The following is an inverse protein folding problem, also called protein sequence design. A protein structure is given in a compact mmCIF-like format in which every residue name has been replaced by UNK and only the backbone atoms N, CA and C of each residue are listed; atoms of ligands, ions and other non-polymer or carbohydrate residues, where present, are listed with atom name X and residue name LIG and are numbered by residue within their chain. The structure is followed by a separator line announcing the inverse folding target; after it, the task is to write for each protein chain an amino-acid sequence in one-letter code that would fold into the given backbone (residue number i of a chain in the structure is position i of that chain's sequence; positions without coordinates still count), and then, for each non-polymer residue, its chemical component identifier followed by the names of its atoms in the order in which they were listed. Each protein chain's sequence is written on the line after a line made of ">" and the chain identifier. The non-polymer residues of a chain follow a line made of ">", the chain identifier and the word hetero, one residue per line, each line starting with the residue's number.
data_IF_817284048331
#
_entry.id   IF_817284048331
#
_cell.length_a   1.000
_cell.length_b   1.000
_cell.length_c   1.000
_cell.angle_alpha   90.00
_cell.angle_beta   90.00
_cell.angle_gamma   90.00
#
_symmetry.space_group_name_H-M   'P 1'
#
loop_
_entity.id
_entity.type
_entity.pdbx_description
1 polymer ?
#
# COMPACT_ATOMS: atom_id res chain seq x y z
N UNK A 1 -22.75 54.64 -29.93
CA UNK A 1 -23.03 54.27 -28.86
C UNK A 1 -23.95 52.59 -29.43
N UNK A 2 -22.95 51.75 -29.12
CA UNK A 2 -22.74 50.68 -29.75
C UNK A 2 -23.08 49.54 -28.35
N UNK A 3 -24.34 48.62 -28.62
CA UNK A 3 -25.00 47.25 -27.69
C UNK A 3 -23.22 46.91 -28.32
N UNK A 4 -22.29 45.92 -27.37
CA UNK A 4 -21.87 44.64 -27.47
C UNK A 4 -21.17 44.41 -25.71
N UNK A 5 -21.23 43.11 -25.89
CA UNK A 5 -20.65 42.22 -24.44
C UNK A 5 -20.81 42.54 -23.12
N UNK A 6 -21.32 41.33 -22.40
CA UNK A 6 -20.55 40.18 -22.34
C UNK A 6 -21.55 39.75 -21.34
N UNK A 7 -21.82 38.65 -21.91
CA UNK A 7 -22.57 37.10 -20.98
C UNK A 7 -22.03 36.80 -20.39
N UNK A 8 -21.16 36.75 -19.25
CA UNK A 8 -19.99 36.07 -18.46
C UNK A 8 -21.20 34.42 -17.46
N UNK A 9 -21.23 33.77 -18.99
CA UNK A 9 -21.59 32.38 -17.89
C UNK A 9 -20.94 31.94 -17.60
N UNK A 10 -20.81 31.48 -16.37
CA UNK A 10 -20.24 31.14 -15.00
C UNK A 10 -19.86 29.45 -15.47
N UNK A 11 -18.77 29.12 -15.63
CA UNK A 11 -18.84 27.94 -16.55
C UNK A 11 -18.17 27.62 -14.90
N UNK A 12 -18.84 26.62 -14.50
CA UNK A 12 -18.27 26.06 -13.29
C UNK A 12 -18.16 24.68 -13.30
N UNK A 13 -16.50 25.15 -13.16
CA UNK A 13 -15.96 23.62 -13.27
C UNK A 13 -16.20 22.59 -12.48
N UNK A 14 -16.96 21.69 -12.75
CA UNK A 14 -17.35 20.49 -11.99
C UNK A 14 -16.15 19.92 -12.92
N UNK A 15 -14.37 19.74 -12.38
CA UNK A 15 -13.76 19.00 -11.87
C UNK A 15 -14.39 17.46 -11.60
N UNK A 16 -14.63 16.95 -12.01
CA UNK A 16 -15.09 15.35 -11.46
C UNK A 16 -13.51 14.79 -12.11
N UNK A 17 -13.09 14.73 -11.43
CA UNK A 17 -11.85 13.74 -11.55
C UNK A 17 -12.66 12.28 -11.79
N UNK A 18 -12.70 11.80 -13.21
CA UNK A 18 -12.82 10.74 -13.77
C UNK A 18 -11.88 9.86 -13.29
N UNK A 19 -11.73 9.34 -12.08
CA UNK A 19 -10.94 8.33 -11.43
C UNK A 19 -11.96 7.49 -12.79
N UNK A 20 -10.66 7.04 -13.53
CA UNK A 20 -10.96 5.71 -14.30
C UNK A 20 -10.97 4.43 -12.62
N UNK A 21 -12.02 4.13 -12.84
CA UNK A 21 -12.55 3.51 -11.94
C UNK A 21 -11.68 1.69 -12.45
N UNK A 22 -11.24 1.58 -11.83
CA UNK A 22 -10.21 0.31 -12.43
C UNK A 22 -11.90 -0.83 -12.10
N UNK A 23 -12.08 -1.20 -13.28
CA UNK A 23 -13.19 -2.19 -13.87
C UNK A 23 -12.41 -3.47 -14.65
N UNK A 24 -12.04 -4.47 -13.80
CA UNK A 24 -11.24 -5.79 -14.99
C UNK A 24 -12.26 -5.84 -15.34
N UNK A 25 -11.83 -6.32 -17.04
CA UNK A 25 -12.72 -7.38 -17.85
C UNK A 25 -12.89 -8.39 -17.82
N UNK A 26 -14.66 -8.68 -17.91
CA UNK A 26 -14.44 -10.08 -17.66
C UNK A 26 -13.82 -11.28 -18.54
N UNK A 27 -13.78 -12.51 -18.56
CA UNK A 27 -13.10 -13.11 -19.11
C UNK A 27 -11.30 -13.53 -18.77
N UNK A 28 -10.73 -11.88 -18.13
CA UNK A 28 -9.71 -11.76 -18.08
C UNK A 28 -9.23 -12.90 -16.93
N UNK A 29 -7.58 -12.87 -17.23
CA UNK A 29 -6.87 -14.35 -16.25
C UNK A 29 -6.63 -12.74 -15.04
N UNK A 30 -6.65 -13.05 -13.82
CA UNK A 30 -6.37 -12.18 -12.81
C UNK A 30 -5.58 -12.87 -11.31
N UNK A 31 -4.48 -12.35 -10.79
CA UNK A 31 -4.46 -12.64 -9.09
C UNK A 31 -5.57 -11.87 -8.36
N UNK A 32 -6.14 -12.39 -7.41
CA UNK A 32 -7.18 -12.04 -6.52
C UNK A 32 -6.92 -12.27 -5.20
N UNK A 33 -6.71 -11.08 -3.96
CA UNK A 33 -6.36 -10.96 -3.11
C UNK A 33 -7.57 -11.83 -2.10
N UNK A 34 -6.88 -12.67 -1.07
CA UNK A 34 -7.36 -13.51 -0.55
C UNK A 34 -6.49 -13.15 1.39
N UNK A 35 -7.32 -11.85 1.66
CA UNK A 35 -6.95 -11.64 3.14
C UNK A 35 -5.38 -11.17 2.60
N UNK A 36 -4.27 -11.94 3.11
CA UNK A 36 -2.87 -11.52 3.29
C UNK A 36 -1.96 -12.60 1.87
N UNK A 37 -2.62 -12.59 1.03
CA UNK A 37 -2.03 -13.65 0.46
C UNK A 37 -2.79 -13.38 -1.60
N UNK A 38 -2.38 -13.68 -2.74
CA UNK A 38 -3.40 -13.61 -3.66
C UNK A 38 -3.40 -15.27 -4.41
N UNK A 39 -4.22 -15.55 -5.43
CA UNK A 39 -4.64 -16.76 -6.07
C UNK A 39 -5.31 -16.27 -7.01
N UNK A 40 -4.68 -16.99 -8.40
CA UNK A 40 -5.37 -16.95 -9.71
C UNK A 40 -6.86 -17.46 -9.75
N UNK A 41 -7.42 -16.39 -10.55
CA UNK A 41 -8.94 -16.61 -11.28
C UNK A 41 -8.66 -15.95 -12.51
N UNK A 42 -10.74 -15.80 -12.47
CA UNK A 42 -11.37 -15.29 -13.60
C UNK A 42 -12.12 -14.31 -13.28
N UNK A 43 -12.17 -12.87 -13.96
CA UNK A 43 -13.29 -12.28 -13.59
C UNK A 43 -14.39 -13.14 -14.38
N UNK A 44 -15.59 -13.14 -13.93
CA UNK A 44 -16.55 -13.62 -14.74
C UNK A 44 -18.23 -12.88 -14.53
N UNK A 45 -18.43 -12.11 -13.41
CA UNK A 45 -19.10 -11.34 -13.57
C UNK A 45 -19.06 -9.66 -13.04
N UNK A 46 -19.65 -8.72 -13.40
CA UNK A 46 -19.65 -7.34 -12.94
C UNK A 46 -21.03 -7.02 -12.99
N UNK A 47 -21.11 -6.00 -11.27
CA UNK A 47 -22.09 -4.96 -11.15
C UNK A 47 -22.06 -3.78 -11.30
N UNK A 48 -23.00 -3.33 -10.74
CA UNK A 48 -22.69 -1.62 -10.51
C UNK A 48 -21.70 -1.32 -9.73
N UNK A 49 -21.15 -1.49 -8.50
CA UNK A 49 -20.30 -1.56 -7.40
C UNK A 49 -19.44 -2.14 -7.18
N UNK A 50 -19.31 -3.33 -7.59
CA UNK A 50 -18.81 -4.76 -7.62
C UNK A 50 -18.36 -5.75 -8.59
N UNK A 51 -17.22 -6.44 -8.60
CA UNK A 51 -16.99 -7.73 -9.39
C UNK A 51 -16.80 -8.94 -9.09
N UNK A 52 -17.00 -10.00 -9.58
CA UNK A 52 -16.79 -11.09 -9.29
C UNK A 52 -15.35 -11.97 -9.68
N UNK A 53 -15.00 -12.32 -9.10
CA UNK A 53 -13.67 -13.48 -9.58
C UNK A 53 -13.61 -14.65 -9.04
N UNK A 54 -14.12 -15.88 -10.16
CA UNK A 54 -13.84 -16.99 -9.78
C UNK A 54 -12.57 -17.71 -9.99
N UNK A 55 -12.12 -18.07 -8.69
CA UNK A 55 -10.68 -18.35 -8.30
C UNK A 55 -10.46 -19.72 -9.01
N UNK A 56 -9.45 -20.36 -9.22
CA UNK A 56 -9.02 -21.75 -9.82
C UNK A 56 -9.62 -23.00 -9.40
N UNK A 57 -9.31 -22.74 -7.83
CA UNK A 57 -10.27 -23.47 -6.64
C UNK A 57 -11.87 -23.38 -6.76
N UNK A 58 -12.52 -23.38 -7.69
CA UNK A 58 -13.67 -23.19 -7.82
C UNK A 58 -14.60 -22.00 -6.97
N UNK A 59 -14.25 -21.28 -5.96
CA UNK A 59 -14.28 -20.50 -5.16
C UNK A 59 -14.65 -18.98 -5.57
N UNK A 60 -15.79 -18.02 -5.26
CA UNK A 60 -16.35 -17.15 -5.98
C UNK A 60 -15.86 -16.15 -4.84
N UNK A 61 -15.19 -14.96 -5.14
CA UNK A 61 -15.45 -13.58 -4.43
C UNK A 61 -15.90 -12.55 -5.12
N UNK A 62 -16.56 -11.62 -4.47
CA UNK A 62 -16.62 -10.21 -4.58
C UNK A 62 -15.90 -9.27 -4.29
N UNK A 63 -15.22 -8.59 -4.75
CA UNK A 63 -14.35 -7.29 -4.80
C UNK A 63 -15.36 -5.93 -5.47
N UNK A 64 -15.03 -4.94 -4.63
CA UNK A 64 -15.00 -3.89 -4.67
C UNK A 64 -14.55 -2.90 -5.39
N UNK A 65 -14.73 -2.71 -7.19
CA UNK A 65 -14.35 -1.38 -7.31
C UNK A 65 -13.54 -0.19 -6.81
N UNK A 66 -13.38 -0.02 -5.70
CA UNK A 66 -12.97 1.19 -4.96
C UNK A 66 -11.43 0.43 -4.17
N UNK A 67 -11.30 -1.10 -4.67
CA UNK A 67 -10.34 -1.52 -4.14
C UNK A 67 -9.35 -1.95 -5.38
N UNK A 68 -8.44 -1.21 -5.65
CA UNK A 68 -7.90 -1.61 -6.92
C UNK A 68 -6.47 -2.21 -6.70
N UNK A 69 -6.45 -2.85 -5.69
CA UNK A 69 -5.35 -3.59 -5.37
C UNK A 69 -6.07 -5.05 -5.13
N UNK A 70 -7.43 -5.19 -5.12
CA UNK A 70 -8.11 -6.63 -4.42
C UNK A 70 -7.50 -7.40 -5.69
N UNK A 71 -7.41 -6.55 -7.25
CA UNK A 71 -7.07 -7.96 -8.62
C UNK A 71 -6.01 -7.25 -9.15
N UNK A 72 -5.17 -7.98 -9.95
CA UNK A 72 -3.88 -7.31 -10.58
C UNK A 72 -4.06 -8.46 -11.65
N UNK A 73 -3.98 -7.90 -12.86
CA UNK A 73 -4.35 -8.38 -14.23
C UNK A 73 -2.51 -9.85 -14.15
N UNK A 74 -3.01 -11.00 -14.52
CA UNK A 74 -2.17 -11.88 -14.32
C UNK A 74 -0.95 -11.72 -15.42
N UNK A 75 -0.08 -10.58 -15.82
CA UNK A 75 0.45 -10.30 -16.85
C UNK A 75 2.08 -10.22 -16.51
N UNK A 76 2.83 -10.37 -17.15
CA UNK A 76 4.28 -10.21 -16.93
C UNK A 76 4.74 -8.08 -17.15
N UNK A 77 5.17 -7.86 -15.67
CA UNK A 77 5.41 -6.40 -15.75
C UNK A 77 6.77 -6.13 -17.47
N UNK A 78 6.39 -5.07 -17.68
CA UNK A 78 7.41 -4.74 -18.61
C UNK A 78 8.78 -4.26 -18.02
N UNK A 79 8.81 -4.08 -16.54
CA UNK A 79 9.99 -3.84 -15.58
C UNK A 79 9.61 -3.55 -14.53
N UNK A 80 10.49 -3.46 -13.28
CA UNK A 80 9.81 -3.05 -11.75
C UNK A 80 11.55 -2.19 -11.60
N UNK A 81 11.48 -1.86 -10.15
CA UNK A 81 12.11 -0.99 -9.77
C UNK A 81 12.43 -0.76 -8.30
N UNK A 82 13.37 -1.03 -7.54
CA UNK A 82 13.25 -0.49 -6.03
C UNK A 82 12.45 0.17 -5.28
N UNK A 83 11.69 -0.68 -4.48
CA UNK A 83 10.53 -0.46 -3.36
C UNK A 83 8.99 -0.79 -4.37
N UNK A 84 9.52 -0.89 -5.19
CA UNK A 84 8.21 -1.59 -6.09
C UNK A 84 7.56 -2.69 -5.24
N UNK A 85 5.85 -2.60 -5.40
CA UNK A 85 5.39 -3.20 -4.60
C UNK A 85 4.84 -4.62 -5.51
N UNK A 86 5.36 -5.57 -5.13
CA UNK A 86 5.14 -6.69 -6.44
C UNK A 86 4.50 -8.08 -5.40
N UNK A 87 3.34 -9.18 -6.72
CA UNK A 87 2.90 -10.22 -6.01
C UNK A 87 3.54 -11.20 -6.43
N UNK A 88 4.31 -12.04 -5.77
CA UNK A 88 5.54 -13.18 -6.33
C UNK A 88 4.90 -14.35 -5.82
N UNK A 89 5.26 -15.20 -6.65
CA UNK A 89 5.22 -16.86 -6.19
C UNK A 89 5.34 -17.85 -4.43
N UNK A 90 4.38 -17.80 -3.60
CA UNK A 90 5.01 -18.07 -1.90
C UNK A 90 6.37 -19.51 -2.85
N UNK A 91 7.53 -18.99 -2.08
CA UNK A 91 8.67 -20.00 -1.92
C UNK A 91 8.04 -21.29 -1.36
N UNK A 92 8.02 -22.43 -2.20
CA UNK A 92 7.10 -24.04 -1.89
C UNK A 92 7.89 -24.17 -0.45
N UNK A 93 7.12 -24.96 0.39
CA UNK A 93 6.51 -26.09 0.71
C UNK A 93 4.88 -26.85 0.53
N UNK A 94 4.09 -25.77 0.36
CA UNK A 94 2.63 -26.54 0.00
C UNK A 94 2.41 -25.75 -1.48
N UNK A 95 2.02 -26.92 -2.55
CA UNK A 95 1.38 -26.91 -3.96
C UNK A 95 0.32 -26.23 -3.91
N UNK A 96 0.19 -25.13 -3.01
CA UNK A 96 -0.88 -24.37 -3.50
C UNK A 96 -0.41 -23.19 -4.20
N UNK A 97 -1.44 -22.97 -5.71
CA UNK A 97 -0.79 -21.66 -6.34
C UNK A 97 -1.10 -20.28 -5.90
N UNK A 98 -0.52 -20.13 -4.17
CA UNK A 98 -0.67 -18.50 -3.80
C UNK A 98 0.24 -17.92 -3.94
N UNK A 99 -0.19 -16.33 -4.55
CA UNK A 99 1.20 -15.32 -4.08
C UNK A 99 0.81 -14.78 -3.16
N UNK A 100 2.55 -14.18 -3.13
CA UNK A 100 2.48 -13.43 -1.98
C UNK A 100 2.64 -12.00 -1.93
N UNK A 101 2.75 -10.95 -1.54
CA UNK A 101 2.62 -9.61 -1.79
C UNK A 101 3.99 -9.61 -1.23
N UNK A 102 5.08 -9.04 -1.55
CA UNK A 102 6.00 -7.89 -1.22
C UNK A 102 6.55 -6.90 -1.96
N UNK A 103 7.99 -6.66 -1.68
CA UNK A 103 8.55 -5.61 -2.44
C UNK A 103 10.16 -6.05 -3.24
N UNK A 104 10.28 -4.87 -4.22
CA UNK A 104 11.45 -5.20 -5.06
C UNK A 104 12.72 -4.38 -4.21
N UNK A 105 14.02 -5.50 -3.39
CA UNK A 105 14.82 -5.02 -2.09
C UNK A 105 16.13 -4.56 -2.83
N UNK A 106 16.25 -5.47 -4.00
CA UNK A 106 17.25 -5.48 -4.82
C UNK A 106 17.45 -5.70 -6.56
N UNK A 107 18.30 -5.06 -6.96
CA UNK A 107 18.75 -5.87 -8.35
C UNK A 107 19.57 -6.42 -8.46
N UNK A 108 19.84 -6.95 -8.38
CA UNK A 108 20.59 -8.82 -8.65
C UNK A 108 21.23 -8.82 -10.44
N UNK A 109 21.95 -7.89 -10.45
CA UNK A 109 22.41 -7.54 -12.06
C UNK A 109 24.02 -8.16 -11.42
N UNK A 110 24.33 -9.81 -11.87
CA UNK A 110 25.71 -9.77 -12.43
C UNK A 110 25.49 -11.07 -13.00
N UNK A 111 25.63 -11.06 -14.08
CA UNK A 111 26.90 -12.49 -15.09
C UNK A 111 26.26 -12.90 -15.94
N UNK A 112 24.64 -13.84 -15.88
CA UNK A 112 23.74 -14.11 -16.88
C UNK A 112 22.57 -14.12 -17.53
N UNK A 113 22.54 -13.80 -18.77
CA UNK A 113 21.27 -14.01 -19.29
C UNK A 113 19.65 -13.61 -19.22
N UNK A 114 19.13 -13.94 -17.67
CA UNK A 114 18.00 -13.81 -17.00
C UNK A 114 18.32 -12.44 -15.84
N UNK A 115 17.16 -11.07 -16.06
CA UNK A 115 17.70 -10.05 -14.62
C UNK A 115 17.09 -11.03 -13.60
N UNK A 116 17.36 -10.96 -12.22
CA UNK A 116 16.69 -11.36 -11.10
C UNK A 116 16.07 -10.39 -10.12
N UNK A 117 14.90 -10.20 -9.43
CA UNK A 117 15.15 -9.13 -8.97
C UNK A 117 15.04 -9.97 -7.11
N UNK A 118 15.62 -8.92 -6.36
CA UNK A 118 15.43 -9.65 -5.07
C UNK A 118 14.58 -8.78 -4.01
N UNK A 119 13.30 -10.04 -4.04
CA UNK A 119 12.00 -9.49 -3.28
C UNK A 119 11.94 -10.18 -1.57
N UNK A 120 11.30 -9.08 -1.15
CA UNK A 120 11.33 -9.52 0.41
C UNK A 120 9.71 -9.52 0.42
N UNK A 121 9.12 -10.70 0.88
CA UNK A 121 8.16 -11.18 1.23
C UNK A 121 7.70 -10.61 2.38
N UNK A 122 6.36 -10.29 2.52
CA UNK A 122 5.47 -9.42 3.82
C UNK A 122 4.98 -10.79 4.27
N UNK A 123 4.90 -11.96 3.92
CA UNK A 123 4.42 -12.83 4.72
C UNK A 123 5.78 -13.91 4.99
N UNK A 124 6.06 -13.56 6.75
CA UNK A 124 7.56 -14.57 7.08
C UNK A 124 8.99 -13.43 6.79
N UNK A 125 8.20 -12.20 5.97
CA UNK A 125 9.82 -11.75 6.34
C UNK A 125 10.96 -12.25 4.89
N UNK A 126 10.64 -13.27 4.83
CA UNK A 126 11.76 -13.60 3.90
C UNK A 126 12.06 -13.20 2.63
N UNK A 127 13.01 -13.52 2.36
CA UNK A 127 14.12 -13.00 1.14
C UNK A 127 14.25 -13.65 0.17
N UNK A 128 13.75 -13.41 -1.11
CA UNK A 128 13.82 -14.56 -2.07
C UNK A 128 14.29 -14.20 -3.37
N UNK A 129 14.75 -14.66 -4.44
CA UNK A 129 14.86 -14.23 -5.75
C UNK A 129 13.84 -14.51 -6.86
N UNK A 130 13.43 -13.63 -7.87
CA UNK A 130 11.94 -13.74 -8.60
C UNK A 130 13.21 -13.28 -9.76
N UNK A 131 12.30 -13.74 -11.08
CA UNK A 131 12.85 -13.32 -12.27
C UNK A 131 11.12 -12.59 -12.86
N UNK A 132 10.93 -10.94 -13.34
CA UNK A 132 10.40 -10.68 -13.63
C UNK A 132 9.24 -11.19 -14.33
N UNK A 133 9.26 -12.46 -15.18
CA UNK A 133 8.10 -13.05 -15.45
C UNK A 133 6.95 -13.81 -14.29
N UNK A 134 7.67 -13.95 -13.59
CA UNK A 134 6.93 -14.31 -12.06
C UNK A 134 6.35 -13.22 -11.18
N UNK A 135 6.36 -11.90 -11.53
CA UNK A 135 6.16 -11.26 -10.32
C UNK A 135 4.54 -10.36 -11.42
N UNK A 136 3.92 -9.82 -10.51
CA UNK A 136 2.68 -8.99 -10.80
C UNK A 136 3.09 -7.75 -10.10
N UNK A 137 3.33 -6.65 -10.88
CA UNK A 137 3.27 -5.50 -10.08
C UNK A 137 2.02 -4.32 -9.86
N UNK A 138 1.90 -4.06 -8.70
CA UNK A 138 0.59 -3.26 -7.79
C UNK A 138 1.03 -1.87 -8.11
N UNK A 139 -0.35 -1.45 -7.86
CA UNK A 139 0.04 0.26 -8.72
C UNK A 139 0.43 1.10 -7.89
N UNK A 140 1.30 2.04 -8.18
CA UNK A 140 2.37 2.84 -7.62
C UNK A 140 1.15 3.86 -7.12
N UNK A 141 0.94 4.73 -5.52
CA UNK A 141 0.34 5.64 -5.20
C UNK A 141 1.48 6.50 -4.11
N UNK A 142 1.04 7.59 -4.22
CA UNK A 142 1.71 9.36 -4.27
C UNK A 142 1.20 9.60 -3.09
N UNK A 143 -0.11 9.70 -2.66
CA UNK A 143 -1.10 10.54 -1.87
C UNK A 143 -2.31 9.43 -1.06
N UNK A 144 -1.79 9.35 0.37
CA UNK A 144 -3.18 8.78 0.92
C UNK A 144 -4.37 9.64 1.03
N UNK A 145 -4.79 10.10 -0.47
CA UNK A 145 -5.96 10.87 -0.68
C UNK A 145 -6.55 10.05 -1.95
N UNK A 146 -5.50 8.98 -2.14
CA UNK A 146 -5.89 8.40 -3.39
C UNK A 146 -6.81 7.00 -3.52
N UNK A 147 -8.10 7.09 -3.83
CA UNK A 147 -8.58 5.76 -3.69
C UNK A 147 -8.25 4.48 -4.30
N UNK A 148 -8.22 3.43 -3.07
CA UNK A 148 -7.12 2.11 -3.51
C UNK A 148 -6.07 2.16 -3.00
N UNK A 149 -5.85 3.50 -2.89
CA UNK A 149 -3.91 3.21 -1.61
C UNK A 149 -4.14 2.59 -0.81
N UNK A 150 -2.70 1.79 -0.96
CA UNK A 150 -2.64 0.97 0.34
C UNK A 150 -1.92 1.81 1.47
N UNK A 151 -2.62 1.41 2.43
CA UNK A 151 -2.00 2.58 3.50
C UNK A 151 -1.99 1.93 4.76
N UNK A 152 -1.10 2.13 5.99
CA UNK A 152 -1.18 2.35 7.67
C UNK A 152 -2.70 2.93 8.19
N UNK A 153 -3.48 2.59 8.44
CA UNK A 153 -4.42 3.58 9.32
C UNK A 153 -4.32 3.15 10.67
N UNK A 154 -4.30 4.31 11.72
CA UNK A 154 -3.98 4.52 13.72
C UNK A 154 -5.23 3.77 13.90
N UNK A 155 -5.74 3.03 14.78
CA UNK A 155 -7.02 2.80 15.37
C UNK A 155 -6.74 3.56 16.87
N UNK A 156 -7.95 3.38 17.68
CA UNK A 156 -8.05 4.56 18.80
C UNK A 156 -7.12 3.58 19.86
N UNK A 157 -6.35 2.51 19.41
CA UNK A 157 -5.59 2.24 20.80
C UNK A 157 -4.01 2.43 20.33
N UNK A 158 -3.71 3.58 19.02
CA UNK A 158 -2.54 3.93 18.68
C UNK A 158 -1.78 3.11 17.53
N UNK A 159 -2.28 1.94 16.94
CA UNK A 159 -2.32 0.82 16.51
C UNK A 159 -1.93 0.82 15.03
N UNK A 160 -1.26 0.51 14.25
CA UNK A 160 -1.41 0.70 13.03
C UNK A 160 -1.80 -0.63 12.15
N UNK A 161 -2.79 -0.44 11.14
CA UNK A 161 -2.99 -1.87 11.11
C UNK A 161 -3.38 -1.38 9.25
N UNK A 162 -2.62 -2.36 8.16
CA UNK A 162 -3.10 -2.06 6.89
C UNK A 162 -4.48 -2.19 6.24
N UNK A 163 -4.52 -1.46 5.56
CA UNK A 163 -5.59 -1.21 4.63
C UNK A 163 -5.52 -0.54 3.04
N UNK A 164 -6.33 -0.42 2.89
CA UNK A 164 -6.81 0.68 1.61
C UNK A 164 -7.74 2.01 1.68
N UNK A 165 -7.22 2.75 1.40
CA UNK A 165 -8.40 4.16 1.16
C UNK A 165 -9.65 3.46 0.06
N UNK A 166 -10.75 3.63 1.21
CA UNK A 166 -11.94 3.29 0.69
C UNK A 166 -12.49 4.11 -0.18
N UNK A 167 -12.81 5.63 0.32
CA UNK A 167 -13.16 6.44 0.34
C UNK A 167 -12.73 7.83 0.54
N UNK A 168 -13.49 8.99 0.01
CA UNK A 168 -12.92 9.86 0.68
C UNK A 168 -13.88 11.09 0.64
N UNK A 169 -14.57 11.52 1.88
CA UNK A 169 -15.35 12.23 1.62
C UNK A 169 -15.62 13.50 2.71
N UNK A 170 -16.13 14.78 2.42
CA UNK A 170 -16.26 15.77 2.85
C UNK A 170 -17.91 15.93 4.07
N UNK A 171 -17.41 16.22 5.42
CA UNK A 171 -18.29 16.44 6.43
C UNK A 171 -18.37 17.82 6.73
N UNK A 172 -19.29 18.37 6.05
CA UNK A 172 -18.66 19.92 6.16
C UNK A 172 -17.95 20.63 5.39
N UNK A 173 -16.62 21.25 5.98
CA UNK A 173 -15.34 21.50 5.20
C UNK A 173 -14.31 20.71 5.79
N UNK A 174 -14.62 19.64 6.40
CA UNK A 174 -13.80 18.74 6.91
C UNK A 174 -13.51 17.55 6.00
N UNK A 175 -12.29 17.30 4.95
CA UNK A 175 -12.21 16.32 4.46
C UNK A 175 -11.81 15.01 5.48
N UNK A 176 -12.26 13.70 5.20
CA UNK A 176 -12.56 12.89 5.92
C UNK A 176 -11.90 11.49 4.79
N UNK A 177 -10.83 10.93 5.09
CA UNK A 177 -10.59 9.75 4.77
C UNK A 177 -10.94 8.14 5.02
N UNK A 178 -11.72 7.39 4.39
CA UNK A 178 -12.02 6.64 4.89
C UNK A 178 -11.43 5.04 4.26
N UNK A 179 -10.89 4.26 5.39
CA UNK A 179 -10.22 3.17 5.49
C UNK A 179 -10.89 2.03 5.71
N UNK A 180 -10.63 0.86 5.09
CA UNK A 180 -11.02 -0.33 4.95
C UNK A 180 -9.58 -1.20 5.46
N UNK A 181 -9.80 -1.66 6.36
CA UNK A 181 -8.60 -2.27 7.04
C UNK A 181 -8.76 -3.89 6.55
N UNK A 182 -8.04 -4.84 6.35
CA UNK A 182 -7.49 -5.98 5.31
C UNK A 182 -8.22 -6.88 6.71
N UNK A 183 -8.13 -7.01 8.00
CA UNK A 183 -8.06 -8.06 9.07
C UNK A 183 -9.66 -7.35 9.80
N UNK A 184 -9.89 -6.14 9.59
CA UNK A 184 -10.99 -5.33 10.49
C UNK A 184 -12.07 -4.29 9.52
N UNK A 185 -13.11 -4.18 10.17
CA UNK A 185 -14.03 -3.21 9.80
C UNK A 185 -13.02 -1.74 9.63
N UNK A 186 -14.01 -0.66 8.52
CA UNK A 186 -13.48 0.47 8.31
C UNK A 186 -12.86 1.30 9.13
N UNK A 187 -12.08 2.31 9.44
CA UNK A 187 -12.02 3.64 9.88
C UNK A 187 -11.70 4.82 9.22
N UNK A 188 -12.27 5.71 10.00
CA UNK A 188 -12.24 7.34 9.62
C UNK A 188 -11.39 8.32 10.28
N UNK A 189 -10.87 8.91 9.50
CA UNK A 189 -10.00 9.96 10.15
C UNK A 189 -9.73 11.16 9.22
N UNK A 190 -9.65 12.03 10.13
CA UNK A 190 -9.39 13.61 8.88
C UNK A 190 -8.17 13.67 8.50
N UNK A 191 -8.80 14.11 7.17
CA UNK A 191 -7.19 14.46 6.25
C UNK A 191 -5.98 14.97 7.17
N UNK A 192 -6.01 16.17 7.54
CA UNK A 192 -5.06 16.99 8.45
C UNK A 192 -4.47 16.17 9.47
N UNK A 193 -4.74 15.07 9.79
CA UNK A 193 -4.23 14.15 11.03
C UNK A 193 -3.47 13.41 9.79
N UNK A 194 -2.02 13.92 9.99
CA UNK A 194 -1.37 13.26 8.58
C UNK A 194 -0.74 11.94 9.87
N UNK A 195 -0.76 11.77 10.38
CA UNK A 195 0.03 10.67 11.45
C UNK A 195 -1.13 9.31 11.45
N UNK A 196 -2.75 9.94 11.40
CA UNK A 196 -3.34 8.98 11.84
C UNK A 196 -3.87 7.97 10.05
N UNK A 197 -3.06 8.31 8.83
CA UNK A 197 -3.09 7.63 7.78
C UNK A 197 -1.78 7.97 7.12
N UNK A 198 -0.69 6.55 7.03
CA UNK A 198 0.91 6.05 6.40
C UNK A 198 0.48 5.54 5.31
N UNK A 199 1.03 6.12 4.38
CA UNK A 199 1.09 5.77 3.02
C UNK A 199 2.11 4.51 3.24
N UNK A 200 1.68 3.38 2.27
CA UNK A 200 2.64 2.25 3.06
C UNK A 200 3.83 2.04 1.91
N UNK A 201 4.55 2.86 1.92
CA UNK A 201 5.56 2.96 1.20
C UNK A 201 7.07 2.41 1.44
N UNK A 202 7.77 1.80 1.38
CA UNK A 202 9.40 1.80 2.08
C UNK A 202 9.57 3.11 1.62
N UNK A 203 10.42 3.56 3.04
CA UNK A 203 10.70 4.86 3.19
C UNK A 203 12.37 4.35 2.40
N UNK A 204 13.02 5.63 1.57
CA UNK A 204 14.38 5.81 1.07
C UNK A 204 15.07 5.28 2.00
N UNK A 205 16.84 4.61 2.14
CA UNK A 205 17.19 4.29 3.32
C UNK A 205 17.93 5.78 4.11
N UNK A 206 18.44 6.84 2.99
CA UNK A 206 18.91 7.73 3.33
C UNK A 206 17.57 9.01 3.95
N UNK A 207 16.51 8.78 4.09
CA UNK A 207 15.76 9.61 4.49
C UNK A 207 14.79 9.45 6.17
N UNK A 208 15.18 8.01 6.77
CA UNK A 208 15.29 7.72 7.94
C UNK A 208 16.56 8.45 8.78
N UNK A 209 16.75 8.74 9.95
CA UNK A 209 17.99 9.75 11.02
C UNK A 209 17.58 8.76 12.07
N UNK A 210 18.19 9.32 13.04
CA UNK A 210 18.06 8.98 14.34
C UNK A 210 17.14 9.90 14.82
N UNK A 211 16.12 9.87 15.94
CA UNK A 211 15.04 10.73 16.40
C UNK A 211 14.42 10.61 15.40
N UNK A 212 14.34 10.19 14.50
CA UNK A 212 13.21 10.24 13.30
C UNK A 212 11.59 9.53 13.94
N UNK A 213 10.32 9.14 13.71
CA UNK A 213 9.63 9.16 14.47
C UNK A 213 8.87 8.01 12.92
N UNK A 214 8.91 6.86 13.32
CA UNK A 214 8.31 5.79 12.75
C UNK A 214 7.32 4.77 12.96
N UNK A 215 6.39 4.26 12.32
CA UNK A 215 5.88 2.62 12.69
C UNK A 215 7.18 1.48 12.47
N UNK A 216 6.81 0.52 13.17
CA UNK A 216 7.88 -0.43 12.84
C UNK A 216 6.72 -1.85 13.46
N UNK A 217 7.90 -3.12 12.80
CA UNK A 217 6.52 -4.25 12.73
C UNK A 217 7.22 -4.89 14.23
N UNK A 218 6.55 -5.64 15.18
CA UNK A 218 6.37 -5.65 16.56
C UNK A 218 5.95 -7.90 16.14
N UNK A 219 7.17 -8.67 16.57
CA UNK A 219 6.55 -9.77 16.97
C UNK A 219 5.48 -9.98 17.75
N UNK A 220 4.85 -11.27 17.52
CA UNK A 220 3.51 -11.01 18.08
C UNK A 220 2.47 -10.07 18.18
N UNK A 221 2.44 -8.74 17.34
CA UNK A 221 1.14 -8.23 17.23
C UNK A 221 1.14 -8.32 15.35
N UNK A 222 -0.22 -8.05 15.63
CA UNK A 222 -0.75 -8.03 14.01
C UNK A 222 -0.50 -6.77 13.48
N UNK A 223 -0.13 -5.73 14.20
CA UNK A 223 -0.14 -4.07 14.58
C UNK A 223 1.46 -3.75 13.68
N UNK A 224 1.37 -2.53 13.41
CA UNK A 224 2.36 -1.74 13.61
C UNK A 224 2.54 -0.69 14.70
N UNK A 225 3.60 -0.81 15.37
CA UNK A 225 3.86 -0.27 16.73
C UNK A 225 4.42 1.19 16.60
N UNK A 226 4.10 2.53 17.06
CA UNK A 226 4.86 3.58 16.62
C UNK A 226 6.19 3.71 17.66
N UNK A 227 7.27 4.54 17.30
CA UNK A 227 8.15 4.30 17.94
C UNK A 227 9.71 5.10 17.42
N UNK A 228 10.34 5.40 18.05
CA UNK A 228 11.57 6.33 17.09
C UNK A 228 12.97 5.69 17.24
N UNK A 229 13.59 6.10 15.64
CA UNK A 229 14.50 5.51 15.70
C UNK A 229 15.43 6.27 16.27
N UNK A 230 16.53 5.04 17.12
CA UNK A 230 17.56 5.66 18.39
C UNK A 230 19.02 5.19 17.42
N UNK A 231 18.94 4.53 16.53
CA UNK A 231 20.61 4.39 15.67
C UNK A 231 19.82 3.92 14.33
N UNK A 232 21.02 4.11 13.56
CA UNK A 232 21.12 3.72 12.00
C UNK A 232 22.01 2.63 12.45
N UNK A 233 22.35 1.61 11.56
CA UNK A 233 23.34 1.13 10.82
C UNK A 233 23.54 1.12 9.52
N UNK A 234 24.56 1.69 9.10
CA UNK A 234 25.08 1.77 7.59
C UNK A 234 25.47 0.18 6.75
N UNK A 235 25.78 -0.52 7.65
CA UNK A 235 26.42 -1.41 6.83
C UNK A 235 25.82 -2.70 7.17
N UNK A 236 24.33 -2.81 7.21
CA UNK A 236 23.25 -3.99 7.30
C UNK A 236 22.01 -3.63 7.25
N UNK A 237 21.46 -4.13 5.89
CA UNK A 237 19.87 -3.51 5.83
C UNK A 237 19.10 -4.10 6.77
N UNK A 238 19.46 -5.33 6.76
CA UNK A 238 18.61 -6.58 7.50
C UNK A 238 18.43 -5.71 9.42
N UNK A 239 19.15 -5.20 9.64
CA UNK A 239 19.10 -4.52 11.18
C UNK A 239 19.41 -2.93 10.86
N UNK A 240 19.35 -2.27 9.66
CA UNK A 240 19.07 -1.08 9.17
C UNK A 240 18.76 0.00 10.30
N UNK A 241 17.98 0.04 11.32
CA UNK A 241 16.97 0.81 12.58
C UNK A 241 17.08 0.12 13.79
N UNK A 242 17.99 0.60 14.97
CA UNK A 242 17.35 0.63 15.76
C UNK A 242 16.13 1.22 16.40
N UNK A 243 14.95 1.00 16.48
CA UNK A 243 13.71 1.29 16.66
C UNK A 243 13.37 1.29 18.02
N UNK A 244 13.24 2.25 19.48
CA UNK A 244 12.59 2.08 20.44
C UNK A 244 11.04 2.48 20.38
N UNK A 245 10.57 1.40 20.73
CA UNK A 245 8.59 1.68 20.94
C UNK A 245 8.46 2.51 21.76
N UNK A 246 7.40 3.20 21.52
CA UNK A 246 6.45 3.81 22.44
C UNK A 246 5.50 2.75 24.05
N UNK A 247 5.29 1.73 23.26
CA UNK A 247 4.86 1.03 24.05
C UNK A 247 6.29 0.00 25.62
N UNK A 248 7.44 0.85 25.14
CA UNK A 248 8.89 0.28 25.67
C UNK A 248 9.20 -1.24 24.84
N UNK A 249 10.60 -1.42 25.16
CA UNK A 249 11.70 -2.03 24.18
C UNK A 249 11.99 -1.81 22.92
N UNK A 250 13.20 -1.96 22.60
CA UNK A 250 14.02 -1.71 21.28
C UNK A 250 14.37 -3.41 20.83
N UNK A 251 13.88 -2.81 19.31
CA UNK A 251 14.26 -4.07 18.45
C UNK A 251 15.31 -3.18 17.04
N UNK A 252 16.01 -4.41 16.33
CA UNK A 252 16.75 -3.87 15.30
C UNK A 252 15.74 -4.45 13.85
N UNK A 253 14.77 -2.87 13.12
CA UNK A 253 14.05 -3.36 12.31
C UNK A 253 15.03 -2.97 11.05
N UNK A 254 14.61 -3.77 10.21
CA UNK A 254 15.05 -3.88 8.63
C UNK A 254 14.19 -2.72 8.12
N UNK A 255 14.97 -2.19 7.16
CA UNK A 255 14.36 -0.99 6.35
C UNK A 255 12.70 -1.16 5.66
N UNK A 256 12.49 -2.39 5.35
CA UNK A 256 11.11 -2.74 4.94
C UNK A 256 9.89 -2.97 6.17
N UNK A 257 10.22 -2.86 7.65
CA UNK A 257 9.68 -3.05 8.52
C UNK A 257 9.36 -1.58 8.87
N UNK A 258 9.74 -0.67 8.50
CA UNK A 258 9.24 0.64 8.84
C UNK A 258 8.70 1.75 8.02
N UNK A 259 7.70 2.32 8.65
CA UNK A 259 6.98 3.40 7.69
C UNK A 259 7.49 5.10 8.47
N UNK A 260 7.83 5.98 7.41
CA UNK A 260 8.20 7.03 8.57
C UNK A 260 6.96 7.64 9.26
N UNK A 261 6.49 8.45 10.39
CA UNK A 261 5.44 8.75 10.94
C UNK A 261 6.28 11.10 10.50
N UNK A 262 5.08 11.40 9.62
CA UNK A 262 5.33 12.86 9.54
C UNK A 262 5.57 13.18 11.26
N UNK A 263 6.07 14.55 10.57
CA UNK A 263 6.55 14.89 11.68
C UNK A 263 5.07 15.63 12.48
N UNK A 264 5.64 15.94 13.84
CA UNK A 264 4.14 16.59 15.07
C UNK A 264 4.19 18.33 14.49
N UNK A 265 3.15 18.87 13.66
CA UNK A 265 3.25 19.79 13.36
C UNK A 265 2.62 20.55 14.45
N UNK A 266 3.39 20.83 15.56
CA UNK A 266 3.01 21.97 16.47
C UNK A 266 3.05 23.33 16.31
N UNK A 267 2.11 24.00 15.71
CA UNK A 267 1.87 25.33 15.88
C UNK A 267 2.11 25.63 17.05
N UNK A 268 3.70 26.95 16.81
CA UNK A 268 3.66 27.35 17.78
C UNK A 268 2.94 28.78 17.93
N UNK A 269 2.21 28.78 18.32
CA UNK A 269 1.63 30.04 18.88
C UNK A 269 2.91 30.58 19.53
N UNK A 270 3.25 31.32 18.68
CA UNK A 270 3.80 32.59 19.29
C UNK A 270 3.06 33.80 19.86
N UNK A 271 3.38 33.82 21.32
CA UNK A 271 2.45 35.42 22.29
C UNK A 271 2.31 36.34 21.55
#
# INVERSE_FOLDING_TARGET
>A
MFFLRRWLRIIVLLLVAVMEIFAPDPGKRVLARQADTYSPGTVTKNYIATFVVTLDNGNEIEYSYEDITAVVYDTTPNWTSLGDRVIAPSPKDNASEQYLLGFVTGDLCSGNVTETYEITLNKGHRVDNYTLNLLRKLPFFSSTHQVGARVFARRRDDFYFRGFVKRTSYHGNILYIDVQLDQSESISHQANDKRAIILDVIPPYSHVHATQRVIGYYPGYSSYLPGTVTRRNTDCWESAYRVKFDMGGQRDQDFHEIRILPPIVQFLFFP
#
